data_IF_622310879284
#
_entry.id   IF_622310879284
#
_cell.length_a   1.000
_cell.length_b   1.000
_cell.length_c   1.000
_cell.angle_alpha   90.00
_cell.angle_beta   90.00
_cell.angle_gamma   90.00
#
_symmetry.space_group_name_H-M   'P 1'
#
loop_
_entity.id
_entity.type
_entity.pdbx_description
1 polymer ?
#
# COMPACT_ATOMS: atom_id res chain seq x y z
N UNK A 1 5.62 -14.18 16.45
CA UNK A 1 5.61 -12.42 15.95
C UNK A 1 4.24 -11.78 16.58
N UNK A 2 4.45 -10.92 16.69
CA UNK A 2 2.86 -10.09 17.36
C UNK A 2 2.13 -9.38 15.77
N UNK A 3 1.16 -10.39 16.01
CA UNK A 3 0.30 -9.04 14.83
C UNK A 3 -0.96 -8.45 15.07
N UNK A 4 -0.95 -7.17 14.95
CA UNK A 4 -1.97 -6.27 15.38
C UNK A 4 -3.28 -5.47 14.71
N UNK A 5 -3.94 -5.83 14.93
CA UNK A 5 -5.71 -5.76 13.54
C UNK A 5 -5.56 -7.08 13.06
N UNK A 6 -5.13 -8.67 13.59
CA UNK A 6 -4.78 -9.70 13.32
C UNK A 6 -6.37 -9.85 12.59
N UNK A 7 -7.49 -9.49 12.93
CA UNK A 7 -8.58 -9.70 12.31
C UNK A 7 -9.35 -8.79 11.33
N UNK A 8 -9.03 -7.89 10.80
CA UNK A 8 -9.24 -7.23 9.65
C UNK A 8 -8.66 -7.62 8.59
N UNK A 9 -9.06 -7.01 7.03
CA UNK A 9 -9.02 -7.60 6.18
C UNK A 9 -7.72 -7.72 5.80
N UNK A 10 -6.64 -6.87 5.97
CA UNK A 10 -5.50 -6.88 5.54
C UNK A 10 -4.83 -7.77 6.64
N UNK A 11 -4.83 -7.98 7.74
CA UNK A 11 -4.26 -8.70 8.66
C UNK A 11 -4.61 -10.09 8.76
N UNK A 12 -5.58 -10.46 8.38
CA UNK A 12 -6.27 -12.32 8.10
C UNK A 12 -5.40 -12.53 6.95
N UNK A 13 -4.97 -12.27 5.79
CA UNK A 13 -4.37 -12.04 4.73
C UNK A 13 -2.52 -12.55 5.08
N UNK A 14 -2.68 -11.59 6.24
CA UNK A 14 -1.20 -12.05 6.73
C UNK A 14 -1.04 -13.22 7.89
N UNK A 15 -2.11 -13.25 8.76
CA UNK A 15 -2.16 -14.80 9.60
C UNK A 15 -2.26 -15.62 8.94
N UNK A 16 -2.86 -15.52 7.59
CA UNK A 16 -2.86 -17.02 6.91
C UNK A 16 -2.00 -17.48 6.21
N UNK A 17 -1.62 -16.24 5.35
CA UNK A 17 0.03 -16.66 5.05
C UNK A 17 1.38 -17.27 6.34
N UNK A 18 1.04 -16.01 6.98
CA UNK A 18 2.77 -16.88 7.88
C UNK A 18 2.16 -17.94 9.48
N UNK A 19 0.89 -18.37 9.56
CA UNK A 19 0.59 -19.46 10.61
C UNK A 19 1.07 -20.52 10.21
N UNK A 20 1.11 -20.98 8.73
CA UNK A 20 2.12 -22.03 8.99
C UNK A 20 3.24 -22.38 9.10
N UNK A 21 4.11 -21.31 8.94
CA UNK A 21 5.47 -21.19 8.56
C UNK A 21 5.94 -20.08 10.07
N UNK A 22 5.03 -19.66 11.09
CA UNK A 22 5.69 -18.66 12.13
C UNK A 22 4.67 -18.65 13.09
N UNK A 23 5.54 -18.61 14.66
CA UNK A 23 4.71 -18.76 15.66
C UNK A 23 4.27 -17.17 15.88
N UNK A 24 2.70 -17.39 15.62
CA UNK A 24 1.84 -15.68 16.00
C UNK A 24 1.20 -15.60 17.35
N UNK A 25 1.50 -14.30 17.42
CA UNK A 25 0.19 -13.74 18.59
C UNK A 25 -0.53 -13.15 17.72
N UNK A 26 -1.79 -13.53 17.31
CA UNK A 26 -2.65 -12.40 17.26
C UNK A 26 -3.53 -11.36 18.22
N UNK A 27 -3.39 -10.28 17.50
CA UNK A 27 -3.99 -9.02 18.55
C UNK A 27 -5.27 -7.92 17.81
N UNK A 28 -5.80 -7.90 18.42
CA UNK A 28 -7.25 -6.94 18.18
C UNK A 28 -7.73 -7.16 19.69
N UNK A 29 -8.86 -5.62 19.66
CA UNK A 29 -9.87 -5.47 20.36
C UNK A 29 -11.16 -6.11 21.07
N UNK A 30 -11.14 -7.39 19.70
CA UNK A 30 -12.10 -8.38 20.36
C UNK A 30 -11.26 -10.29 20.07
N UNK A 31 -11.26 -10.07 21.21
CA UNK A 31 -10.74 -11.15 21.43
C UNK A 31 -11.36 -12.15 21.22
N UNK A 32 -13.11 -12.67 20.92
CA UNK A 32 -13.37 -13.50 19.97
C UNK A 32 -13.12 -13.99 18.57
N UNK A 33 -13.03 -12.92 18.04
CA UNK A 33 -12.88 -12.39 16.45
C UNK A 33 -11.59 -13.06 16.46
N UNK A 34 -10.25 -12.86 17.25
CA UNK A 34 -9.02 -12.87 16.83
C UNK A 34 -8.80 -14.77 17.38
N UNK A 35 -10.27 -15.40 18.23
CA UNK A 35 -9.99 -16.70 18.48
C UNK A 35 -10.39 -17.82 17.19
N UNK A 36 -11.95 -16.99 17.11
CA UNK A 36 -12.49 -17.00 15.73
C UNK A 36 -11.38 -17.75 14.28
N UNK A 37 -10.57 -16.43 14.06
CA UNK A 37 -9.41 -16.78 13.24
C UNK A 37 -7.96 -17.80 13.52
N UNK A 38 -8.34 -17.67 14.79
CA UNK A 38 -6.63 -18.82 15.09
C UNK A 38 -7.59 -20.12 14.99
N UNK A 39 -8.68 -20.53 15.49
CA UNK A 39 -9.63 -21.85 14.95
C UNK A 39 -9.27 -21.90 13.70
N UNK A 40 -9.60 -21.09 12.33
CA UNK A 40 -9.34 -20.95 11.00
C UNK A 40 -8.29 -21.71 10.70
N UNK A 41 -7.18 -21.06 11.20
CA UNK A 41 -5.29 -21.30 11.26
C UNK A 41 -5.14 -22.77 11.68
N UNK A 42 -5.84 -23.36 12.26
CA UNK A 42 -5.53 -24.51 12.81
C UNK A 42 -5.40 -24.43 13.91
N UNK A 43 -5.62 -23.51 15.09
CA UNK A 43 -5.54 -23.27 16.27
C UNK A 43 -3.71 -23.23 17.06
N UNK A 44 -3.48 -22.66 16.15
CA UNK A 44 -1.47 -22.90 16.24
C UNK A 44 -1.08 -21.02 16.83
N UNK A 45 -1.83 -20.60 16.96
CA UNK A 45 -1.47 -18.79 17.06
C UNK A 45 -1.90 -18.83 18.57
N UNK A 46 -0.66 -17.74 19.80
CA UNK A 46 -1.49 -17.22 20.53
C UNK A 46 -2.60 -16.44 20.50
N UNK A 47 -3.31 -15.42 21.41
CA UNK A 47 -4.36 -15.13 21.16
C UNK A 47 -4.48 -14.07 22.28
N UNK A 48 -4.06 -12.67 21.57
CA UNK A 48 -4.21 -11.51 22.97
C UNK A 48 -5.05 -10.18 22.78
N UNK A 49 -5.93 -10.20 23.78
CA UNK A 49 -7.04 -8.96 23.37
C UNK A 49 -5.93 -7.80 23.52
N UNK A 50 -6.17 -7.13 22.85
CA UNK A 50 -5.23 -6.19 22.84
C UNK A 50 -5.97 -4.07 22.03
N UNK A 51 -6.21 -3.43 22.87
CA UNK A 51 -6.35 -2.34 23.13
C UNK A 51 -5.15 -1.00 22.87
N UNK A 52 -5.33 -0.67 21.41
CA UNK A 52 -3.74 0.60 21.61
C UNK A 52 -4.04 1.52 22.14
N UNK A 53 -5.02 1.86 22.70
CA UNK A 53 -4.71 3.09 23.67
C UNK A 53 -4.66 2.57 25.26
N UNK A 54 -4.11 1.43 25.41
CA UNK A 54 -4.15 1.34 26.69
C UNK A 54 -2.96 0.87 26.47
N UNK A 55 -1.78 1.23 26.97
CA UNK A 55 -0.15 1.67 27.50
C UNK A 55 0.26 0.23 27.89
N UNK A 56 -0.53 -0.09 28.86
CA UNK A 56 -0.12 -1.96 29.68
C UNK A 56 -0.48 -2.62 28.48
N UNK A 57 -1.72 -2.59 27.92
CA UNK A 57 -2.24 -3.41 27.28
C UNK A 57 -1.00 -3.77 25.44
N UNK A 58 -0.70 -2.66 25.10
CA UNK A 58 0.09 -2.86 24.21
C UNK A 58 1.34 -3.07 24.74
N UNK A 59 1.98 -2.66 25.74
CA UNK A 59 3.13 -3.20 25.92
C UNK A 59 3.35 -4.86 26.28
N UNK A 60 2.08 -5.21 27.03
CA UNK A 60 1.67 -6.71 27.34
C UNK A 60 1.81 -7.87 26.06
N UNK A 61 1.43 -7.09 24.99
CA UNK A 61 1.10 -7.36 23.81
C UNK A 61 2.46 -7.34 23.00
N UNK A 62 3.32 -6.62 23.15
CA UNK A 62 4.85 -6.48 22.44
C UNK A 62 5.99 -7.41 23.49
N UNK A 63 5.56 -7.85 24.52
CA UNK A 63 6.81 -8.49 25.05
C UNK A 63 6.44 -10.03 24.70
N UNK A 64 8.11 -9.87 24.81
CA UNK A 64 8.29 -11.35 23.71
C UNK A 64 8.02 -11.63 22.46
N UNK A 65 7.94 -10.50 21.87
CA UNK A 65 7.91 -10.54 20.42
C UNK A 65 9.05 -10.42 19.77
N UNK A 66 9.74 -10.79 18.73
CA UNK A 66 10.77 -10.52 17.87
C UNK A 66 10.16 -9.49 17.05
N UNK A 67 9.56 -9.55 15.91
CA UNK A 67 8.48 -8.63 14.83
C UNK A 67 7.27 -8.13 15.24
N UNK A 68 6.69 -7.18 15.56
CA UNK A 68 5.45 -6.53 15.48
C UNK A 68 4.80 -6.36 14.43
N UNK A 69 3.95 -6.46 13.79
CA UNK A 69 3.42 -6.64 12.52
C UNK A 69 1.83 -5.71 12.37
N UNK A 70 1.78 -3.95 12.30
CA UNK A 70 0.69 -3.47 12.57
C UNK A 70 0.12 -3.53 10.94
N UNK A 71 -1.07 -3.80 11.32
CA UNK A 71 -2.58 -4.25 10.22
C UNK A 71 -3.31 -3.71 11.07
N UNK A 72 -3.50 -2.90 11.52
CA UNK A 72 -4.25 -2.09 12.54
C UNK A 72 -4.73 -0.62 11.45
N UNK A 73 -5.58 0.34 11.69
CA UNK A 73 -6.33 1.38 11.40
C UNK A 73 -7.15 2.05 12.18
N UNK A 74 -7.41 3.26 12.02
CA UNK A 74 -6.78 3.90 10.63
C UNK A 74 -5.48 4.54 11.10
N UNK A 75 -4.76 4.34 10.36
CA UNK A 75 -2.91 4.54 10.20
C UNK A 75 -2.77 6.35 10.74
N UNK A 76 -3.38 7.14 10.58
CA UNK A 76 -3.05 8.22 11.02
C UNK A 76 -3.71 8.93 12.35
N UNK A 77 -4.64 7.94 12.94
CA UNK A 77 -4.75 7.95 14.12
C UNK A 77 -3.34 7.36 15.23
N UNK A 78 -2.98 6.10 14.47
CA UNK A 78 -2.42 5.34 15.51
C UNK A 78 -1.09 5.39 15.52
N UNK A 79 -0.67 6.32 14.50
CA UNK A 79 0.94 6.97 14.27
C UNK A 79 1.89 6.03 14.46
N UNK A 80 3.01 6.23 15.43
CA UNK A 80 4.27 5.69 16.02
C UNK A 80 3.69 4.64 17.43
N UNK A 81 2.77 5.09 17.63
CA UNK A 81 2.27 3.79 18.98
C UNK A 81 2.93 3.17 19.11
N UNK A 82 2.22 2.14 18.11
CA UNK A 82 2.91 0.30 17.95
C UNK A 82 4.17 0.90 17.73
N UNK A 83 4.81 1.41 17.25
CA UNK A 83 5.88 0.85 16.62
C UNK A 83 7.25 1.45 18.25
N UNK A 84 6.88 2.89 19.02
CA UNK A 84 7.12 2.70 19.85
C UNK A 84 6.88 1.60 21.23
N UNK A 85 6.24 1.15 21.45
CA UNK A 85 5.84 0.00 22.24
C UNK A 85 6.84 -1.22 21.54
N UNK A 86 7.02 -1.79 20.93
CA UNK A 86 7.27 -2.82 20.12
C UNK A 86 8.80 -2.16 20.12
N UNK A 87 9.43 -0.87 20.03
CA UNK A 87 10.73 -0.88 20.21
C UNK A 87 11.50 -0.94 21.51
N UNK A 88 10.43 -0.58 22.88
CA UNK A 88 10.63 -0.59 24.21
C UNK A 88 10.31 -2.11 24.46
N UNK A 89 10.15 -2.99 23.92
CA UNK A 89 9.64 -4.14 24.13
C UNK A 89 11.41 -5.17 23.71
N UNK A 90 11.75 -4.61 22.86
CA UNK A 90 12.61 -4.96 22.26
C UNK A 90 12.90 -5.73 20.66
N UNK A 91 11.40 -5.57 20.30
CA UNK A 91 11.10 -6.21 19.32
C UNK A 91 10.88 -5.13 17.79
N UNK A 92 11.16 -5.63 16.98
CA UNK A 92 11.71 -4.68 15.35
C UNK A 92 9.79 -4.82 14.99
N UNK A 93 9.89 -3.88 14.34
CA UNK A 93 8.67 -3.24 13.37
C UNK A 93 9.01 -3.06 12.06
N UNK A 94 7.17 -3.36 11.69
CA UNK A 94 6.53 -3.34 10.25
C UNK A 94 5.21 -2.79 10.58
N UNK A 95 4.91 -1.99 9.27
CA UNK A 95 3.89 -1.23 9.36
C UNK A 95 3.38 -0.98 7.91
N UNK A 96 2.29 -1.84 7.68
CA UNK A 96 1.54 -1.75 6.47
C UNK A 96 0.78 -0.38 5.55
N UNK A 97 0.60 0.29 6.58
CA UNK A 97 0.38 2.26 6.19
C UNK A 97 0.46 3.28 6.75
N UNK A 98 1.37 2.90 8.03
CA UNK A 98 2.42 3.82 8.16
C UNK A 98 3.47 4.85 7.32
N UNK A 99 3.57 6.35 7.37
CA UNK A 99 4.08 6.59 6.05
C UNK A 99 5.08 7.60 6.64
N UNK A 100 5.04 8.97 5.66
CA UNK A 100 5.97 10.43 6.76
C UNK A 100 6.05 10.48 7.70
N UNK A 101 4.51 10.86 8.27
CA UNK A 101 4.27 10.98 9.53
C UNK A 101 4.92 10.06 10.98
N UNK A 102 5.47 8.71 10.58
CA UNK A 102 5.42 8.08 11.37
C UNK A 102 7.17 8.06 11.60
N UNK A 103 7.49 8.03 10.15
CA UNK A 103 8.59 8.11 9.75
C UNK A 103 9.81 9.20 10.43
N UNK A 104 8.66 10.32 10.88
CA UNK A 104 9.32 11.97 10.85
C UNK A 104 9.49 11.74 12.53
N UNK A 105 8.37 10.75 13.33
CA UNK A 105 8.09 10.51 14.92
C UNK A 105 9.37 9.30 14.97
N UNK A 106 9.61 8.30 14.39
CA UNK A 106 10.97 7.34 14.60
C UNK A 106 12.01 8.17 14.33
N UNK A 107 12.65 9.04 13.61
CA UNK A 107 13.90 9.96 12.63
C UNK A 107 14.86 9.88 14.30
N UNK A 108 16.07 9.12 14.26
CA UNK A 108 17.00 9.05 15.35
C UNK A 108 16.63 8.72 17.07
N UNK A 109 14.97 7.54 16.40
CA UNK A 109 14.94 7.30 17.72
C UNK A 109 14.56 5.58 17.64
N UNK A 110 15.21 4.90 16.37
CA UNK A 110 15.12 3.69 16.50
C UNK A 110 16.52 3.15 17.25
N UNK A 111 16.80 2.31 18.27
CA UNK A 111 17.40 1.78 18.80
C UNK A 111 18.29 0.67 17.89
N UNK A 112 20.13 1.09 18.35
CA UNK A 112 20.95 0.09 17.19
C UNK A 112 20.57 -1.11 17.28
N UNK A 113 20.65 -1.68 15.75
CA UNK A 113 20.31 -3.07 15.97
C UNK A 113 19.11 -3.17 15.46
N UNK A 114 17.70 -2.68 15.98
CA UNK A 114 16.41 -2.96 15.36
C UNK A 114 16.32 -2.57 13.76
N UNK A 115 15.02 -2.92 13.68
CA UNK A 115 14.23 -2.60 12.40
C UNK A 115 13.54 -2.32 12.44
N UNK A 116 13.06 -1.47 11.45
CA UNK A 116 11.82 -0.82 10.91
C UNK A 116 11.39 -0.73 10.30
N UNK A 117 10.05 -1.58 9.54
CA UNK A 117 9.92 -0.90 7.93
C UNK A 117 8.70 -0.69 7.67
N UNK A 118 8.49 0.93 7.31
CA UNK A 118 7.28 1.21 7.14
C UNK A 118 6.65 1.00 5.80
N UNK A 119 5.17 1.09 5.27
CA UNK A 119 4.82 1.73 3.93
C UNK A 119 4.80 -0.42 3.03
N UNK A 120 4.34 -1.16 4.26
CA UNK A 120 4.30 -2.62 3.56
C UNK A 120 3.34 -2.97 3.35
N UNK A 121 2.40 -2.02 2.30
CA UNK A 121 1.13 -2.36 1.57
C UNK A 121 1.03 -2.13 0.50
N UNK A 122 -0.28 -2.49 -0.39
CA UNK A 122 -0.49 -1.70 -1.22
C UNK A 122 0.06 -0.54 -2.15
N UNK A 123 -0.51 0.21 -1.32
CA UNK A 123 -0.72 1.68 -1.73
C UNK A 123 -0.62 2.18 -0.10
N UNK A 124 0.51 3.07 0.76
CA UNK A 124 1.54 2.76 0.21
C UNK A 124 2.40 1.12 -0.17
N UNK A 125 3.63 1.34 -0.38
CA UNK A 125 4.19 -0.01 -0.52
C UNK A 125 4.57 -0.75 -2.15
N UNK A 126 4.08 -1.53 -2.34
CA UNK A 126 3.68 -1.96 -3.93
C UNK A 126 3.88 -0.79 -4.94
N UNK A 127 3.08 0.37 -4.52
CA UNK A 127 2.93 1.05 -5.46
C UNK A 127 3.97 1.81 -5.56
N UNK A 128 5.86 1.96 -4.72
CA UNK A 128 6.61 2.42 -4.84
C UNK A 128 7.88 1.37 -5.32
N UNK A 129 7.81 0.30 -4.66
CA UNK A 129 8.13 -1.02 -5.69
C UNK A 129 7.91 -1.75 -7.00
N UNK A 130 6.80 -1.63 -7.50
CA UNK A 130 6.49 -2.05 -8.78
C UNK A 130 6.90 -0.88 -9.62
N UNK A 131 6.59 0.30 -9.77
CA UNK A 131 7.79 1.30 -10.87
C UNK A 131 9.29 1.12 -11.23
N UNK A 132 9.66 0.44 -9.81
CA UNK A 132 11.11 0.07 -10.23
C UNK A 132 11.31 -1.54 -11.00
N UNK A 133 10.93 -2.00 -11.21
CA UNK A 133 10.65 -3.08 -11.97
C UNK A 133 10.98 -2.91 -13.55
N UNK A 134 10.09 -1.82 -13.69
CA UNK A 134 9.98 -1.16 -15.39
C UNK A 134 11.18 -0.26 -15.69
N UNK A 135 11.57 0.89 -14.25
CA UNK A 135 12.81 1.08 -14.38
C UNK A 135 14.32 0.45 -14.57
N UNK A 136 14.22 -0.51 -13.50
CA UNK A 136 15.51 -1.41 -14.07
C UNK A 136 15.98 -1.84 -15.29
N UNK A 137 14.61 -1.80 -16.32
CA UNK A 137 15.05 -1.66 -17.98
C UNK A 137 15.87 -0.82 -18.79
N UNK A 138 15.48 0.63 -18.08
CA UNK A 138 16.54 1.79 -18.26
C UNK A 138 17.38 1.84 -18.25
N UNK A 139 18.19 2.42 -18.91
CA UNK A 139 19.67 3.06 -18.66
C UNK A 139 19.39 4.19 -17.73
N UNK A 140 18.73 5.10 -18.10
CA UNK A 140 18.01 6.13 -17.92
C UNK A 140 16.49 6.74 -18.17
N UNK A 141 15.91 6.54 -17.25
CA UNK A 141 14.28 7.21 -17.05
C UNK A 141 14.45 8.86 -17.45
N UNK A 142 13.82 9.34 -18.27
CA UNK A 142 13.45 10.36 -18.79
C UNK A 142 12.14 11.14 -18.06
N UNK A 143 10.66 10.24 -18.47
CA UNK A 143 9.60 10.79 -17.49
C UNK A 143 8.98 9.31 -16.83
N UNK A 144 8.59 9.35 -15.69
CA UNK A 144 7.84 8.14 -15.75
C UNK A 144 5.96 8.99 -14.78
N UNK A 145 5.31 8.56 -15.55
CA UNK A 145 3.79 8.61 -14.73
C UNK A 145 3.07 7.01 -14.36
N UNK A 146 3.04 7.26 -12.81
CA UNK A 146 2.75 6.16 -11.94
C UNK A 146 0.63 6.89 -11.73
N UNK A 147 0.15 5.37 -11.91
CA UNK A 147 -1.47 5.11 -11.92
C UNK A 147 -1.35 4.59 -10.65
N UNK A 148 -3.14 5.08 -10.21
CA UNK A 148 -3.35 4.10 -8.78
C UNK A 148 -4.62 4.25 -8.83
N UNK A 149 -5.62 3.26 -8.50
CA UNK A 149 -7.12 2.96 -8.60
C UNK A 149 -7.29 1.75 -8.17
N UNK A 150 -8.95 1.64 -8.43
CA UNK A 150 -9.86 0.64 -8.17
C UNK A 150 -11.12 0.83 -8.35
N UNK A 151 -11.78 -0.37 -8.33
CA UNK A 151 -13.31 -0.71 -8.23
C UNK A 151 -13.41 -1.58 -6.65
N UNK A 152 -13.47 -1.33 -5.63
CA UNK A 152 -13.80 -1.95 -4.53
C UNK A 152 -14.93 -1.52 -3.68
N UNK A 153 -14.94 -2.41 -2.49
CA UNK A 153 -16.09 -1.97 -1.55
C UNK A 153 -15.18 -1.55 -0.50
N UNK A 154 -15.17 0.03 0.09
CA UNK A 154 -14.12 0.27 1.24
C UNK A 154 -14.87 -0.74 2.64
N UNK A 155 -13.79 -0.58 3.49
CA UNK A 155 -14.30 -0.67 5.02
C UNK A 155 -13.88 0.45 5.81
N UNK A 156 -14.72 0.66 6.98
CA UNK A 156 -14.86 1.72 7.22
C UNK A 156 -13.56 2.28 7.89
N UNK A 157 -12.45 1.63 7.95
CA UNK A 157 -10.77 1.70 8.33
C UNK A 157 -10.42 2.43 6.89
N UNK A 158 -10.42 1.89 6.18
CA UNK A 158 -10.23 2.23 4.64
C UNK A 158 -10.49 3.34 4.02
N UNK A 159 -11.71 3.66 4.64
CA UNK A 159 -12.51 5.05 4.24
C UNK A 159 -11.94 6.06 4.72
N UNK A 160 -12.27 5.61 6.04
CA UNK A 160 -11.53 6.57 7.34
C UNK A 160 -9.91 6.90 6.98
N UNK A 161 -8.77 5.99 7.07
CA UNK A 161 -7.88 6.14 6.05
C UNK A 161 -7.64 7.76 4.96
N UNK A 162 -8.33 6.94 4.06
CA UNK A 162 -8.66 7.56 2.98
C UNK A 162 -9.04 9.47 3.53
N UNK A 163 -9.96 9.74 4.10
CA UNK A 163 -10.45 11.03 4.53
C UNK A 163 -9.10 11.96 5.30
N UNK A 164 -8.65 10.99 6.12
CA UNK A 164 -7.79 11.41 6.75
C UNK A 164 -6.34 11.29 6.21
N UNK A 165 -6.09 10.76 5.01
CA UNK A 165 -4.72 11.19 4.18
C UNK A 165 -4.94 12.32 3.37
N UNK A 166 -6.61 13.13 3.11
CA UNK A 166 -6.55 13.97 2.23
C UNK A 166 -6.30 15.88 2.94
N UNK A 167 -5.61 15.27 4.35
CA UNK A 167 -5.36 16.44 4.81
C UNK A 167 -4.07 16.13 5.83
N UNK A 168 -3.33 14.88 5.97
CA UNK A 168 -2.12 14.79 6.66
C UNK A 168 -0.81 14.55 5.96
N UNK A 169 -0.61 14.67 4.66
CA UNK A 169 0.80 15.00 4.04
C UNK A 169 0.84 13.81 3.05
N UNK A 170 0.09 12.86 3.05
CA UNK A 170 0.58 11.85 1.73
C UNK A 170 0.50 12.22 0.72
N UNK A 171 0.34 13.11 0.41
CA UNK A 171 0.58 13.73 -1.09
C UNK A 171 -0.21 14.80 -1.39
N UNK A 172 -0.05 15.55 -2.63
CA UNK A 172 -0.78 17.05 -3.20
C UNK A 172 -1.79 16.77 -4.25
N UNK A 173 -2.44 17.05 -4.32
CA UNK A 173 -3.57 16.69 -5.93
C UNK A 173 -2.53 17.79 -6.78
N UNK A 174 -3.13 18.00 -7.96
CA UNK A 174 -2.89 19.01 -8.77
C UNK A 174 -1.43 18.85 -9.16
N UNK A 175 -0.31 18.31 -8.89
CA UNK A 175 0.74 18.34 -8.31
C UNK A 175 1.56 16.77 -9.12
N UNK A 176 3.05 17.09 -9.87
CA UNK A 176 3.37 16.46 -10.15
C UNK A 176 5.16 17.14 -9.96
N UNK A 177 6.25 16.48 -10.65
CA UNK A 177 7.38 16.39 -10.55
C UNK A 177 8.48 16.67 -11.51
N UNK A 178 9.61 18.04 -10.54
CA UNK A 178 10.16 17.99 -12.34
C UNK A 178 11.42 18.53 -11.46
N UNK A 179 12.62 18.49 -12.08
CA UNK A 179 14.03 18.66 -11.97
C UNK A 179 14.46 18.45 -10.51
N UNK A 180 13.52 17.45 -9.39
CA UNK A 180 13.81 17.39 -7.77
C UNK A 180 13.34 18.29 -7.01
N UNK A 181 11.96 18.42 -7.40
CA UNK A 181 10.68 19.73 -7.04
C UNK A 181 9.47 19.16 -7.45
N UNK A 182 8.24 19.28 -6.31
CA UNK A 182 7.12 19.21 -6.39
C UNK A 182 6.68 20.70 -7.44
N UNK A 183 5.90 20.46 -8.20
CA UNK A 183 5.77 21.89 -9.08
C UNK A 183 3.82 21.71 -9.23
N UNK A 184 3.18 22.25 -9.57
CA UNK A 184 1.75 22.55 -9.46
C UNK A 184 1.35 21.97 -11.17
N UNK A 185 0.57 20.93 -11.44
CA UNK A 185 -0.14 20.44 -12.70
C UNK A 185 -0.44 21.98 -13.20
N UNK A 186 -0.04 22.45 -15.07
CA UNK A 186 -0.61 23.39 -15.48
C UNK A 186 -1.65 22.93 -16.54
N UNK A 187 -2.03 21.87 -16.30
CA UNK A 187 -3.19 20.39 -16.88
C UNK A 187 -4.59 20.67 -16.06
N UNK A 188 -5.38 20.75 -16.81
CA UNK A 188 -6.77 20.03 -15.92
C UNK A 188 -6.55 18.98 -14.93
N UNK A 189 -8.10 19.40 -13.62
CA UNK A 189 -7.88 18.93 -12.20
C UNK A 189 -8.27 17.45 -12.92
N UNK A 190 -8.84 17.16 -13.97
CA UNK A 190 -9.21 15.41 -14.20
C UNK A 190 -9.03 15.51 -15.93
N UNK A 191 -8.37 14.43 -16.48
CA UNK A 191 -7.99 14.23 -17.33
C UNK A 191 -8.36 12.92 -17.67
N UNK A 192 -9.26 12.93 -18.96
CA UNK A 192 -10.05 11.52 -19.69
C UNK A 192 -9.05 10.71 -20.01
N UNK A 193 -8.71 9.56 -19.46
CA UNK A 193 -7.26 8.75 -19.77
C UNK A 193 -8.46 6.80 -20.22
N UNK A 194 -7.57 6.71 -21.73
CA UNK A 194 -7.71 5.87 -22.37
C UNK A 194 -6.55 4.78 -22.59
N UNK A 195 -6.47 3.96 -22.15
CA UNK A 195 -4.79 2.86 -22.35
C UNK A 195 -5.86 1.19 -22.14
N UNK A 196 -4.88 0.47 -23.00
CA UNK A 196 -5.30 -0.94 -23.09
C UNK A 196 -5.17 -1.43 -21.73
N UNK A 197 -4.79 -0.88 -20.86
CA UNK A 197 -4.54 -1.94 -19.46
C UNK A 197 -5.79 -1.58 -18.42
N UNK A 198 -6.44 -0.87 -18.78
CA UNK A 198 -7.91 0.05 -17.84
C UNK A 198 -8.69 -1.25 -18.29
N UNK A 199 -9.53 -1.69 -17.47
CA UNK A 199 -10.43 -2.61 -17.26
C UNK A 199 -11.53 -1.84 -18.07
N UNK A 200 -11.99 -0.79 -17.83
CA UNK A 200 -13.24 -0.36 -18.87
C UNK A 200 -12.53 1.18 -19.51
N UNK A 201 -13.49 0.88 -20.46
CA UNK A 201 -13.68 2.55 -20.94
C UNK A 201 -13.81 3.70 -20.36
N UNK A 202 -13.30 5.07 -20.32
CA UNK A 202 -14.02 6.00 -19.99
C UNK A 202 -13.24 6.63 -18.53
N UNK A 203 -11.96 5.76 -17.99
CA UNK A 203 -11.17 6.09 -17.23
C UNK A 203 -11.13 7.60 -16.65
N UNK A 204 -10.75 8.64 -15.47
CA UNK A 204 -10.51 9.49 -15.15
C UNK A 204 -9.53 9.60 -14.50
N UNK A 205 -8.39 9.93 -15.09
CA UNK A 205 -7.30 10.31 -14.29
C UNK A 205 -7.03 11.70 -13.26
N UNK A 206 -6.87 11.82 -12.47
CA UNK A 206 -6.37 13.14 -11.45
C UNK A 206 -5.36 13.19 -11.08
N UNK A 207 -4.45 13.98 -11.21
CA UNK A 207 -3.11 14.35 -10.99
C UNK A 207 -2.75 14.56 -9.50
N UNK A 208 -2.29 13.83 -8.96
CA UNK A 208 -2.00 13.62 -7.50
C UNK A 208 -0.78 12.98 -7.39
N UNK A 209 0.44 13.91 -6.41
CA UNK A 209 1.55 13.23 -6.24
C UNK A 209 1.70 13.22 -4.66
N UNK A 210 1.91 11.45 -4.27
CA UNK A 210 1.84 10.95 -2.90
C UNK A 210 3.60 11.64 -2.82
N UNK A 211 3.93 11.68 -1.51
CA UNK A 211 5.27 11.22 -0.48
C UNK A 211 6.10 10.16 -1.19
N UNK A 212 5.13 8.88 -1.35
CA UNK A 212 6.12 7.99 -1.95
C UNK A 212 6.39 7.85 -3.30
N UNK A 213 5.61 8.54 -4.24
CA UNK A 213 6.07 9.07 -5.66
C UNK A 213 7.15 9.80 -5.88
N UNK A 214 7.61 10.81 -4.82
CA UNK A 214 8.64 11.71 -4.50
C UNK A 214 9.28 11.38 -4.24
N UNK A 215 9.29 10.47 -3.42
CA UNK A 215 10.78 9.24 -2.48
C UNK A 215 10.76 8.35 -4.17
N UNK A 216 10.42 7.69 -4.67
CA UNK A 216 11.01 7.09 -5.66
C UNK A 216 11.27 8.05 -6.96
N UNK A 217 10.96 8.66 -7.20
CA UNK A 217 11.08 9.45 -8.50
C UNK A 217 12.68 10.23 -8.10
N UNK A 218 13.22 10.78 -6.88
CA UNK A 218 14.00 11.28 -6.56
C UNK A 218 15.01 10.37 -6.50
N UNK A 219 15.11 9.01 -5.86
CA UNK A 219 15.58 7.98 -5.43
C UNK A 219 16.35 7.48 -7.39
N UNK A 220 15.40 7.29 -8.22
CA UNK A 220 15.59 6.64 -9.47
C UNK A 220 16.06 8.17 -10.27
N UNK A 221 16.54 9.07 -10.32
CA UNK A 221 16.43 10.39 -10.32
C UNK A 221 15.71 10.97 -11.93
N UNK A 222 14.40 10.56 -11.44
CA UNK A 222 13.85 11.05 -12.74
C UNK A 222 13.09 12.50 -12.51
N UNK A 223 13.63 13.24 -14.07
CA UNK A 223 13.39 14.66 -14.28
C UNK A 223 11.79 14.95 -13.92
N UNK A 224 11.00 14.16 -14.87
CA UNK A 224 10.02 14.36 -15.34
C UNK A 224 9.06 13.54 -14.36
N UNK A 225 8.05 13.36 -13.15
CA UNK A 225 7.28 12.59 -12.91
C UNK A 225 5.95 13.20 -12.65
N UNK A 226 4.88 12.14 -12.77
CA UNK A 226 3.55 12.80 -12.35
C UNK A 226 2.67 11.25 -11.68
N UNK A 227 2.13 11.49 -10.81
CA UNK A 227 1.06 10.20 -10.09
C UNK A 227 0.09 11.00 -10.39
N UNK A 228 -0.66 9.84 -10.77
CA UNK A 228 -2.39 9.96 -10.63
C UNK A 228 -3.28 8.67 -9.76
N UNK A 229 -4.22 9.30 -9.75
CA UNK A 229 -5.28 8.57 -8.84
C UNK A 229 -6.62 8.51 -10.00
N UNK A 230 -6.68 6.92 -10.00
CA UNK A 230 -7.73 6.81 -11.46
C UNK A 230 -9.55 6.50 -10.34
N UNK A 231 -9.93 7.42 -11.21
CA UNK A 231 -11.64 6.49 -10.81
C UNK A 231 -12.38 6.58 -12.05
N UNK A 232 -13.33 5.81 -11.96
CA UNK A 232 -14.25 5.77 -13.53
C UNK A 232 -15.41 6.18 -13.25
N UNK A 233 -15.22 7.26 -12.10
CA UNK A 233 -16.57 8.27 -11.88
C UNK A 233 -17.54 7.59 -11.02
N UNK A 234 -18.56 7.64 -10.72
CA UNK A 234 -19.22 6.76 -9.99
C UNK A 234 -19.79 7.67 -8.75
N UNK A 235 -20.50 6.69 -7.78
CA UNK A 235 -20.77 7.64 -6.27
C UNK A 235 -19.89 8.34 -5.64
N UNK A 236 -18.96 6.99 -5.42
CA UNK A 236 -17.26 7.43 -5.00
C UNK A 236 -16.62 8.82 -5.36
N UNK A 237 -16.33 8.50 -6.52
CA UNK A 237 -15.71 10.05 -6.96
C UNK A 237 -16.69 11.43 -6.69
N UNK A 238 -17.96 10.94 -6.83
CA UNK A 238 -18.95 12.20 -6.60
C UNK A 238 -18.70 12.92 -5.28
N UNK A 239 -18.82 11.62 -4.14
CA UNK A 239 -18.81 11.61 -2.95
C UNK A 239 -17.51 12.32 -2.38
N UNK A 240 -16.61 12.22 -3.05
CA UNK A 240 -14.97 12.07 -2.15
C UNK A 240 -14.83 13.72 -3.13
N UNK A 241 -15.59 14.25 -4.24
CA UNK A 241 -15.28 15.66 -4.59
C UNK A 241 -16.16 16.67 -3.58
N UNK A 242 -17.35 16.08 -2.94
CA UNK A 242 -18.02 16.95 -2.26
C UNK A 242 -17.62 17.14 -1.24
N UNK A 243 -16.89 16.07 -0.38
CA UNK A 243 -16.16 16.34 0.93
C UNK A 243 -14.62 16.92 0.81
N UNK A 244 -14.11 16.71 -0.48
CA UNK A 244 -13.17 17.72 -0.77
C UNK A 244 -13.50 19.33 -1.04
N UNK A 245 -14.36 19.56 -1.36
CA UNK A 245 -15.22 20.53 -1.49
C UNK A 245 -15.77 21.59 -0.33
N UNK A 246 -15.62 20.67 1.19
CA UNK A 246 -15.42 20.92 2.56
C UNK A 246 -14.24 21.81 3.32
N UNK A 247 -14.99 22.28 4.42
CA UNK A 247 -13.31 22.82 5.54
C UNK A 247 -13.28 21.52 5.82
N UNK A 248 -11.75 21.54 6.16
CA UNK A 248 -10.58 20.14 6.37
C UNK A 248 -11.49 19.64 7.54
N UNK A 249 -11.42 20.42 8.75
CA UNK A 249 -12.23 19.94 10.23
C UNK A 249 -13.18 19.16 9.95
N UNK A 250 -14.10 19.06 8.78
CA UNK A 250 -15.45 18.73 7.96
C UNK A 250 -15.40 17.42 7.61
N UNK A 251 -14.10 16.76 7.06
CA UNK A 251 -13.76 16.37 6.01
C UNK A 251 -14.19 15.10 6.91
N UNK A 252 -13.39 14.16 7.76
CA UNK A 252 -13.36 13.17 8.35
C UNK A 252 -14.70 13.01 9.70
N UNK A 253 -15.60 12.80 9.40
CA UNK A 253 -16.55 12.96 10.42
C UNK A 253 -17.64 11.10 10.18
N UNK A 254 -18.05 10.73 11.10
CA UNK A 254 -18.35 8.98 10.53
C UNK A 254 -19.73 9.39 9.37
N UNK A 255 -20.06 10.83 9.13
CA UNK A 255 -21.45 10.63 8.40
C UNK A 255 -20.81 10.41 7.08
N UNK A 256 -19.71 10.88 7.11
CA UNK A 256 -18.79 11.01 5.37
C UNK A 256 -17.97 9.55 5.50
N UNK A 257 -17.79 8.89 6.30
CA UNK A 257 -16.91 7.46 6.64
C UNK A 257 -17.64 6.79 5.88
N UNK A 258 -19.40 6.47 6.76
CA UNK A 258 -20.38 5.84 6.21
C UNK A 258 -20.89 6.21 4.64
N UNK A 259 -20.61 7.61 4.23
CA UNK A 259 -21.00 7.74 2.63
C UNK A 259 -20.22 7.08 2.15
N UNK A 260 -18.71 7.67 2.09
CA UNK A 260 -17.75 6.31 1.38
C UNK A 260 -18.05 5.28 0.84
N UNK A 261 -18.44 4.67 2.71
CA UNK A 261 -18.60 2.81 2.26
C UNK A 261 -19.62 2.22 1.35
N UNK A 262 -20.80 3.40 1.76
CA UNK A 262 -21.61 3.43 0.47
C UNK A 262 -22.00 3.81 -0.40
N UNK A 263 -21.29 4.63 -0.87
CA UNK A 263 -20.57 4.76 -2.22
C UNK A 263 -20.01 3.93 -3.23
N UNK A 264 -18.94 3.60 -2.32
CA UNK A 264 -17.67 2.37 -3.05
C UNK A 264 -19.07 0.90 -3.14
N UNK A 265 -19.76 0.77 -2.20
CA UNK A 265 -20.68 -0.62 -2.30
C UNK A 265 -21.78 -0.26 -3.74
N UNK A 266 -21.86 1.16 -3.71
CA UNK A 266 -22.67 0.93 -5.07
C UNK A 266 -21.91 1.19 -6.58
N UNK A 267 -20.96 1.49 -6.07
CA UNK A 267 -20.29 1.50 -7.69
C UNK A 267 -19.77 0.21 -8.12
N UNK A 268 -19.05 -1.05 -6.32
CA UNK A 268 -19.41 -1.94 -6.89
C UNK A 268 -20.54 -3.51 -7.45
N UNK A 269 -21.54 -2.52 -7.24
CA UNK A 269 -23.03 -3.38 -7.12
C UNK A 269 -22.82 -4.23 -8.66
N UNK A 270 -22.72 -5.09 -9.00
CA UNK A 270 -23.00 -6.16 -9.73
C UNK A 270 -21.92 -6.41 -11.11
N UNK A 271 -20.72 -5.59 -10.09
CA UNK A 271 -19.56 -5.91 -11.35
C UNK A 271 -18.43 -6.53 -10.77
N UNK A 272 -16.94 -6.75 -11.06
CA UNK A 272 -16.16 -7.53 -10.69
C UNK A 272 -14.97 -6.21 -9.86
N UNK A 273 -14.73 -6.94 -8.94
CA UNK A 273 -13.69 -5.59 -8.07
C UNK A 273 -12.66 -5.80 -8.61
N UNK A 274 -11.87 -4.66 -8.27
CA UNK A 274 -9.96 -5.24 -9.49
C UNK A 274 -9.73 -3.73 -8.35
N UNK A 275 -8.24 -3.68 -8.36
CA UNK A 275 -7.33 -2.74 -7.66
C UNK A 275 -6.31 -2.84 -9.24
N UNK A 276 -5.74 -1.43 -9.32
CA UNK A 276 -5.11 -1.42 -10.59
C UNK A 276 -3.44 -0.68 -9.70
N UNK A 277 -2.24 -0.94 -10.55
CA UNK A 277 -1.28 -0.45 -10.82
C UNK A 277 -0.50 -0.26 -11.86
N UNK A 278 -0.69 0.75 -12.32
CA UNK A 278 -0.18 1.08 -13.71
C UNK A 278 1.22 1.84 -13.61
N UNK A 279 2.09 1.75 -14.52
CA UNK A 279 3.58 2.85 -14.93
C UNK A 279 3.71 2.99 -16.29
N UNK A 280 4.26 4.04 -16.49
CA UNK A 280 4.69 4.41 -17.83
C UNK A 280 5.93 5.39 -18.19
N UNK A 281 7.10 4.48 -18.54
CA UNK A 281 8.33 5.33 -18.31
C UNK A 281 9.08 5.52 -20.06
N UNK A 282 9.02 6.89 -20.38
CA UNK A 282 9.80 7.48 -21.44
C UNK A 282 11.47 7.00 -21.01
N UNK A 283 12.24 7.30 -21.84
CA UNK A 283 13.82 7.12 -21.39
C UNK A 283 14.79 5.84 -22.74
N UNK A 284 16.03 5.59 -21.98
CA UNK A 284 16.50 5.74 -22.99
C UNK A 284 17.05 3.97 -22.69
N UNK A 285 16.58 2.57 -23.48
CA UNK A 285 16.94 1.74 -23.69
C UNK A 285 17.64 1.48 -24.08
N UNK A 286 18.68 0.28 -24.53
CA UNK A 286 19.75 -0.01 -25.50
C UNK A 286 20.17 0.97 -26.28
N UNK A 287 20.70 1.90 -25.80
CA UNK A 287 21.33 2.94 -26.55
C UNK A 287 20.00 4.37 -27.66
N UNK A 288 18.72 3.97 -27.13
CA UNK A 288 17.87 4.35 -27.90
C UNK A 288 16.21 5.06 -27.39
N UNK A 289 16.16 5.56 -27.21
CA UNK A 289 15.04 6.63 -26.36
C UNK A 289 13.86 5.34 -27.12
N UNK A 290 13.39 5.24 -25.88
CA UNK A 290 12.13 4.36 -25.70
C UNK A 290 10.43 4.49 -25.19
N UNK A 291 9.26 4.01 -25.26
CA UNK A 291 8.84 4.22 -24.30
C UNK A 291 8.16 2.85 -24.10
N UNK A 292 8.00 2.31 -22.41
CA UNK A 292 6.96 0.97 -22.06
C UNK A 292 6.26 1.26 -21.20
N UNK A 293 5.33 0.41 -20.87
CA UNK A 293 4.36 0.32 -19.88
C UNK A 293 4.55 -0.90 -19.16
N UNK A 294 4.23 -1.15 -17.57
CA UNK A 294 4.01 -1.99 -16.87
C UNK A 294 2.66 -1.62 -16.07
N UNK A 295 1.74 -2.71 -16.03
CA UNK A 295 0.49 -2.87 -15.29
C UNK A 295 0.33 -3.90 -14.00
N UNK A 296 -0.43 -3.65 -12.82
CA UNK A 296 -0.86 -4.61 -12.45
C UNK A 296 -2.22 -4.82 -11.82
N UNK A 297 -3.18 -5.89 -11.74
CA UNK A 297 -4.59 -5.76 -11.63
C UNK A 297 -4.66 -7.14 -10.53
N UNK A 298 -5.54 -6.65 -9.58
CA UNK A 298 -5.58 -7.74 -8.81
C UNK A 298 -6.90 -7.45 -7.86
N UNK A 299 -7.76 -8.65 -7.44
CA UNK A 299 -9.34 -8.71 -7.04
C UNK A 299 -9.50 -8.04 -6.04
N UNK A 300 -8.51 -7.77 -4.95
CA UNK A 300 -8.71 -7.39 -3.60
C UNK A 300 -7.20 -6.42 -3.14
N UNK A 301 -7.69 -4.92 -3.06
CA UNK A 301 -6.08 -4.39 -2.54
C UNK A 301 -5.95 -5.02 -1.05
N UNK A 302 -6.89 -5.03 0.45
CA UNK A 302 -6.40 -5.61 1.00
C UNK A 302 -5.42 -6.68 1.07
N UNK A 303 -6.02 -8.23 0.38
CA UNK A 303 -4.86 -9.08 0.11
C UNK A 303 -3.54 -8.88 -0.50
N UNK A 304 -3.68 -7.83 -1.26
CA UNK A 304 -2.55 -7.15 -2.02
C UNK A 304 -1.12 -6.52 -0.35
N UNK A 305 -1.83 -5.67 0.00
CA UNK A 305 -1.44 -5.36 1.10
C UNK A 305 -0.93 -6.00 2.28
N UNK A 306 -1.95 -7.26 2.39
CA UNK A 306 -1.53 -8.27 3.76
C UNK A 306 -0.03 -9.28 3.14
N UNK A 307 -0.03 -9.68 1.47
CA UNK A 307 0.42 -10.04 0.93
C UNK A 307 1.96 -9.95 1.04
N UNK A 308 1.94 -8.09 0.32
CA UNK A 308 3.53 -7.39 0.60
C UNK A 308 4.16 -7.65 2.18
N UNK A 309 3.67 -7.48 3.27
CA UNK A 309 3.53 -7.22 4.67
C UNK A 309 4.12 -8.41 5.42
N UNK A 310 3.35 -9.79 4.56
CA UNK A 310 3.73 -11.40 4.20
C UNK A 310 5.28 -11.56 4.35
N UNK A 311 5.56 -11.34 2.83
CA UNK A 311 6.77 -11.12 2.21
C UNK A 311 7.85 -10.88 2.94
N UNK A 312 7.40 -8.96 3.22
CA UNK A 312 8.46 -8.33 4.23
C UNK A 312 8.71 -9.61 5.21
N UNK A 313 8.07 -10.17 6.23
CA UNK A 313 7.80 -10.55 7.35
C UNK A 313 8.66 -12.11 6.96
N UNK A 314 8.55 -12.69 6.32
CA UNK A 314 9.22 -13.81 5.67
C UNK A 314 10.61 -13.81 5.77
N UNK A 315 10.94 -12.14 4.57
CA UNK A 315 12.22 -12.01 4.62
C UNK A 315 13.12 -10.91 5.65
N UNK A 316 12.59 -11.18 6.86
CA UNK A 316 12.71 -9.88 7.83
C UNK A 316 14.35 -10.16 8.20
N UNK A 317 14.87 -11.07 8.16
CA UNK A 317 15.91 -10.75 8.52
C UNK A 317 17.62 -10.20 6.92
N UNK A 318 16.76 -10.54 6.16
CA UNK A 318 17.45 -10.25 4.73
C UNK A 318 17.91 -8.52 4.50
N UNK A 319 16.32 -7.43 5.08
CA UNK A 319 16.05 -6.28 5.21
C UNK A 319 17.52 -5.65 6.25
N UNK A 320 17.48 -4.22 5.75
CA UNK A 320 18.65 -3.59 6.70
C UNK A 320 17.91 -3.07 7.97
N UNK A 321 18.91 -2.92 8.90
CA UNK A 321 18.70 -2.03 9.98
C UNK A 321 18.22 -0.31 10.42
N UNK A 322 17.67 -0.09 10.85
CA UNK A 322 17.38 1.05 10.85
C UNK A 322 15.83 1.45 10.19
N UNK A 323 15.18 2.58 10.12
CA UNK A 323 14.36 3.37 9.74
C UNK A 323 13.94 3.12 8.14
N UNK A 324 12.76 2.38 7.49
CA UNK A 324 13.27 2.29 5.65
C UNK A 324 11.19 2.26 5.67
N UNK A 325 11.17 2.57 4.40
CA UNK A 325 10.39 2.61 3.37
C UNK A 325 10.50 1.39 2.85
N UNK A 326 9.42 0.24 2.54
CA UNK A 326 9.50 -0.80 1.94
C UNK A 326 10.02 -0.73 0.37
N UNK A 327 9.41 0.34 -0.06
CA UNK A 327 9.60 0.36 -1.69
C UNK A 327 10.89 0.75 -1.71
N UNK A 328 12.30 1.38 -0.58
CA UNK A 328 13.36 1.41 -0.96
C UNK A 328 13.94 -0.10 -0.67
N UNK A 329 14.16 -0.97 0.12
CA UNK A 329 14.79 -1.66 0.22
C UNK A 329 14.40 -3.81 -0.33
N UNK A 330 12.65 -3.70 -0.53
CA UNK A 330 12.28 -4.62 -0.91
C UNK A 330 13.23 -5.28 -2.54
N UNK A 331 13.33 -6.14 -2.55
CA UNK A 331 13.71 -6.67 -4.03
C UNK A 331 11.98 -6.93 -4.77
N UNK A 332 12.27 -6.09 -5.85
CA UNK A 332 11.19 -5.68 -6.52
C UNK A 332 10.50 -6.90 -7.27
N UNK A 333 11.46 -7.67 -7.61
CA UNK A 333 11.30 -8.92 -8.94
C UNK A 333 10.27 -9.85 -7.48
N UNK A 334 11.33 -10.37 -6.67
CA UNK A 334 11.37 -11.37 -5.78
C UNK A 334 9.55 -11.06 -5.45
N UNK A 335 9.07 -9.99 -4.64
CA UNK A 335 7.97 -9.63 -4.11
C UNK A 335 7.25 -9.79 -4.84
N UNK A 336 7.12 -9.51 -5.95
CA UNK A 336 6.45 -9.65 -6.94
C UNK A 336 6.00 -10.89 -7.72
N UNK A 337 6.69 -11.60 -7.63
CA UNK A 337 6.60 -13.39 -8.10
C UNK A 337 6.21 -13.81 -6.84
N UNK A 338 6.34 -13.87 -5.39
CA UNK A 338 6.08 -14.18 -4.31
C UNK A 338 4.58 -13.69 -4.15
N UNK A 339 3.99 -12.00 -4.41
CA UNK A 339 2.49 -12.26 -4.54
C UNK A 339 1.75 -12.37 -5.42
N UNK A 340 2.37 -12.75 -6.44
CA UNK A 340 1.26 -13.04 -7.75
C UNK A 340 1.67 -14.82 -7.53
N UNK A 341 2.75 -15.40 -6.69
CA UNK A 341 2.14 -16.81 -6.29
C UNK A 341 1.31 -17.37 -5.54
N UNK A 342 0.81 -16.35 -4.34
CA UNK A 342 -0.22 -16.24 -3.29
C UNK A 342 -1.37 -16.09 -4.16
N UNK A 343 -1.48 -15.04 -4.94
CA UNK A 343 -2.47 -14.20 -5.52
C UNK A 343 -2.96 -14.40 -6.55
N UNK A 344 -3.14 -15.61 -6.81
CA UNK A 344 -3.23 -16.27 -8.55
C UNK A 344 -4.43 -15.56 -9.40
N UNK A 345 -4.91 -14.89 -8.58
CA UNK A 345 -5.74 -14.02 -9.64
C UNK A 345 -5.46 -12.48 -10.33
N UNK A 346 -4.16 -12.44 -9.48
CA UNK A 346 -3.39 -11.23 -10.34
C UNK A 346 -2.61 -11.51 -11.44
N UNK A 347 -2.82 -10.32 -12.60
CA UNK A 347 -2.44 -10.42 -13.60
C UNK A 347 -1.51 -9.03 -13.69
N UNK A 348 -0.38 -9.72 -14.44
CA UNK A 348 0.55 -8.61 -14.36
C UNK A 348 1.50 -8.80 -15.77
N UNK A 349 1.50 -7.08 -16.44
CA UNK A 349 2.51 -7.13 -17.59
C UNK A 349 3.39 -6.07 -17.32
N UNK A 350 4.56 -6.98 -17.65
CA UNK A 350 5.71 -5.45 -17.63
C UNK A 350 6.14 -5.72 -19.19
N UNK A 351 6.01 -4.50 -19.69
CA UNK A 351 6.19 -3.84 -21.21
C UNK A 351 7.51 -4.17 -21.75
N UNK A 352 7.99 -5.05 -21.29
CA UNK A 352 9.56 -5.88 -21.93
C UNK A 352 9.10 -6.63 -22.96
N UNK A 353 10.26 -6.45 -24.08
CA UNK A 353 10.10 -7.45 -24.78
C UNK A 353 10.34 -8.83 -24.50
N UNK A 354 10.15 -9.53 -25.89
CA UNK A 354 10.68 -11.10 -25.28
C UNK A 354 11.76 -11.13 -24.95
N UNK A 355 11.45 -12.09 -23.16
CA UNK A 355 12.98 -12.40 -22.83
C UNK A 355 13.03 -12.35 -21.28
N UNK A 356 11.91 -11.80 -20.51
CA UNK A 356 11.63 -11.79 -18.77
C UNK A 356 10.69 -13.06 -18.94
N UNK A 357 10.89 -13.51 -17.35
CA UNK A 357 9.81 -15.02 -17.05
C UNK A 357 8.94 -13.78 -16.76
N UNK A 358 8.05 -12.92 -16.39
CA UNK A 358 7.47 -12.27 -16.23
C UNK A 358 6.27 -11.85 -17.39
N UNK A 359 6.76 -12.23 -18.49
CA UNK A 359 5.97 -11.40 -19.83
C UNK A 359 5.05 -12.15 -20.26
N UNK A 360 4.50 -13.43 -19.56
CA UNK A 360 3.89 -14.20 -19.98
C UNK A 360 3.01 -14.68 -19.25
N UNK A 361 2.54 -14.06 -17.84
CA UNK A 361 1.43 -14.04 -17.16
C UNK A 361 0.01 -13.90 -17.77
N UNK A 362 -0.14 -13.87 -19.03
CA UNK A 362 -1.24 -13.73 -19.46
C UNK A 362 -2.10 -14.97 -19.95
N UNK A 363 -1.08 -16.27 -20.19
CA UNK A 363 -1.93 -17.19 -20.32
C UNK A 363 -1.94 -18.34 -19.22
N UNK A 364 -3.35 -18.17 -18.31
CA UNK A 364 -3.49 -19.32 -17.28
C UNK A 364 -4.86 -19.18 -17.01
N UNK A 365 -5.99 -20.31 -17.68
CA UNK A 365 -7.33 -20.19 -17.64
C UNK A 365 -8.26 -19.45 -19.00
N UNK A 366 -8.37 -20.53 -19.62
CA UNK A 366 -9.21 -20.94 -20.52
C UNK A 366 -10.70 -21.24 -19.39
#
# INVERSE_FOLDING_TARGET
MGLVGAYGSVGRQVAQLLAPRLALRLGGRDRQQAEQLNQQLGACADVRALDLWDEQSLAGFCTGCTLVINCAGPSYRILDRVARAALAAGADYLDVGGDDPVHERLAGQVPAGRRVLLSAGMLPGLSGVFPRLLAQSFQRVDEMRCYAGGLGRLSVTAAEDFLLSLGNGFGQAQCGWREGQVVRSTGSARQPLQRDWLPVAGGQAYPYLSTEQQRLFSDLQVPHGQGFNLFEGGQLAATLQRIQGSAPEARNTPQNIAALVQASALDVAGRRPYQLLAVEVDGLRDGRPQQASAWLRAGDGSRLTGSVAAFCALHWQLLPQGLHYAAQVLDAQACLEQVCQWLPDTRVSLGLGAGNPLAELEEGVL
#
